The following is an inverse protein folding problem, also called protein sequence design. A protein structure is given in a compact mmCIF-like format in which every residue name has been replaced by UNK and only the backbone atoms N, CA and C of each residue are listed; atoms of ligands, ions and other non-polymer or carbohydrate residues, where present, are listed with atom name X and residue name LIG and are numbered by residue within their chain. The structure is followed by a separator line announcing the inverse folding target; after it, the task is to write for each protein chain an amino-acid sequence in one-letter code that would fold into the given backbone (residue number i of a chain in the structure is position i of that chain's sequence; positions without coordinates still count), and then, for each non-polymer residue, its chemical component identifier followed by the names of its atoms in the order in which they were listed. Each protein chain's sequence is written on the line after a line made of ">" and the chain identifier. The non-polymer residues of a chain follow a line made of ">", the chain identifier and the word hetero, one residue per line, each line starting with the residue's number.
data_IF_709526133917
#
_entry.id   IF_709526133917
#
_cell.length_a   1.000
_cell.length_b   1.000
_cell.length_c   1.000
_cell.angle_alpha   90.00
_cell.angle_beta   90.00
_cell.angle_gamma   90.00
#
_symmetry.space_group_name_H-M   'P 1'
#
loop_
_entity.id
_entity.type
_entity.pdbx_description
1 polymer ?
#
# COMPACT_ATOMS: atom_id res chain seq x y z
N UNK A 1 -7.94 10.71 -27.46
CA UNK A 1 -8.96 11.77 -26.59
C UNK A 1 -8.21 13.50 -26.03
N UNK A 2 -7.43 12.91 -25.30
CA UNK A 2 -6.35 14.00 -24.59
C UNK A 2 -5.57 14.75 -25.33
N UNK A 3 -4.70 14.15 -26.68
CA UNK A 3 -4.11 14.88 -27.50
C UNK A 3 -4.99 15.83 -28.67
N UNK A 4 -6.61 15.41 -28.59
CA UNK A 4 -7.22 16.18 -29.58
C UNK A 4 -7.41 17.59 -28.74
N UNK A 5 -7.95 17.41 -27.51
CA UNK A 5 -7.85 18.82 -26.27
C UNK A 5 -6.78 19.50 -26.68
N UNK A 6 -5.69 18.72 -26.11
CA UNK A 6 -4.58 19.28 -25.72
C UNK A 6 -3.93 20.37 -27.40
N UNK A 7 -4.57 19.77 -28.77
CA UNK A 7 -4.16 20.05 -30.14
C UNK A 7 -5.06 21.21 -30.19
N UNK A 8 -6.05 21.34 -29.95
CA UNK A 8 -7.28 22.26 -30.07
C UNK A 8 -6.89 23.60 -29.02
N UNK A 9 -6.47 23.23 -27.68
CA UNK A 9 -5.98 24.48 -26.93
C UNK A 9 -5.17 25.31 -27.34
N UNK A 10 -4.00 24.44 -27.87
CA UNK A 10 -2.60 25.39 -28.26
C UNK A 10 -3.16 25.74 -29.80
N UNK A 11 -3.65 25.47 -30.19
CA UNK A 11 -4.65 25.91 -31.71
C UNK A 11 -5.39 26.89 -31.36
N UNK A 12 -5.82 27.20 -30.20
CA UNK A 12 -6.80 28.32 -30.07
C UNK A 12 -5.86 29.52 -29.05
N UNK A 13 -4.89 28.61 -28.12
CA UNK A 13 -3.66 29.90 -27.75
C UNK A 13 -3.25 30.52 -28.74
N UNK A 14 -2.34 29.92 -29.48
CA UNK A 14 -1.63 29.99 -30.86
C UNK A 14 -2.83 31.38 -31.96
N UNK A 15 -3.78 30.93 -31.77
CA UNK A 15 -4.60 32.04 -32.89
C UNK A 15 -4.79 32.95 -32.16
N UNK A 16 -5.28 33.47 -30.23
CA UNK A 16 -5.13 33.87 -29.97
C UNK A 16 -4.01 34.85 -29.71
N UNK A 17 -3.04 34.29 -29.48
CA UNK A 17 -1.49 35.41 -29.65
C UNK A 17 -0.90 35.97 -30.62
N UNK A 18 -0.79 34.60 -32.28
CA UNK A 18 -0.72 35.92 -33.25
C UNK A 18 -1.76 36.55 -33.68
N UNK A 19 -3.16 36.88 -33.32
CA UNK A 19 -4.02 38.02 -33.27
C UNK A 19 -3.38 39.35 -32.37
N UNK A 20 -2.85 39.06 -31.27
CA UNK A 20 -2.40 39.85 -30.37
C UNK A 20 -1.04 40.56 -30.80
N UNK A 21 0.00 39.82 -31.62
CA UNK A 21 0.93 40.23 -32.08
C UNK A 21 0.88 41.13 -33.33
N UNK A 22 0.22 40.66 -33.89
CA UNK A 22 -0.25 41.37 -35.20
C UNK A 22 -0.79 42.83 -35.18
N UNK A 23 -0.03 43.88 -34.93
CA UNK A 23 -0.17 45.58 -34.65
C UNK A 23 -1.03 46.33 -35.72
N UNK A 24 -1.81 45.37 -36.61
CA UNK A 24 -2.31 46.02 -37.89
C UNK A 24 -3.44 45.72 -37.78
N UNK A 25 -4.58 44.96 -36.97
CA UNK A 25 -5.56 44.41 -36.93
C UNK A 25 -6.38 44.37 -35.24
N UNK A 26 -7.21 45.34 -35.31
CA UNK A 26 -8.43 45.59 -33.91
C UNK A 26 -8.32 44.30 -33.18
N UNK A 27 -8.30 44.36 -31.77
CA UNK A 27 -8.42 43.97 -30.98
C UNK A 27 -9.48 42.61 -31.30
N UNK A 28 -9.55 41.75 -31.39
CA UNK A 28 -10.55 40.90 -31.24
C UNK A 28 -11.98 41.65 -30.36
N UNK A 29 -13.14 41.59 -30.93
CA UNK A 29 -14.34 42.56 -30.68
C UNK A 29 -14.43 41.88 -29.15
N UNK A 30 -14.72 42.89 -27.89
CA UNK A 30 -15.22 42.36 -26.74
C UNK A 30 -16.15 41.15 -26.68
N UNK A 31 -17.20 41.03 -27.62
CA UNK A 31 -18.18 40.08 -28.08
C UNK A 31 -16.89 38.89 -28.32
N UNK A 32 -16.24 38.57 -28.91
CA UNK A 32 -15.51 37.08 -29.71
C UNK A 32 -14.81 36.77 -28.43
N UNK A 33 -14.00 37.69 -27.48
CA UNK A 33 -13.70 37.62 -26.24
C UNK A 33 -14.77 36.55 -25.10
N UNK A 34 -15.53 36.93 -24.83
CA UNK A 34 -16.63 36.49 -24.25
C UNK A 34 -17.05 35.63 -24.67
N UNK A 35 -17.36 35.38 -26.33
CA UNK A 35 -17.86 34.19 -26.61
C UNK A 35 -16.79 33.02 -26.42
N UNK A 36 -15.32 32.83 -27.20
CA UNK A 36 -14.58 32.14 -27.15
C UNK A 36 -14.46 31.51 -24.91
N UNK A 37 -14.49 32.68 -24.33
CA UNK A 37 -14.50 32.11 -22.74
C UNK A 37 -15.33 30.97 -22.62
N UNK A 38 -16.81 31.90 -22.98
CA UNK A 38 -18.36 30.83 -22.39
C UNK A 38 -17.97 29.47 -23.43
N UNK A 39 -17.63 29.77 -24.49
CA UNK A 39 -17.54 28.13 -25.30
C UNK A 39 -16.55 27.42 -24.24
N UNK A 40 -15.69 27.77 -23.88
CA UNK A 40 -14.34 26.87 -23.40
C UNK A 40 -15.01 26.27 -22.23
N UNK A 41 -15.46 27.30 -21.15
CA UNK A 41 -16.48 27.18 -20.29
C UNK A 41 -17.49 26.15 -20.09
N UNK A 42 -18.27 26.08 -21.49
CA UNK A 42 -19.47 25.08 -21.65
C UNK A 42 -18.83 23.77 -22.04
N UNK A 43 -17.82 23.78 -23.00
CA UNK A 43 -17.14 22.17 -22.79
C UNK A 43 -16.24 22.20 -22.02
N UNK A 44 -15.92 22.45 -20.97
CA UNK A 44 -15.37 22.05 -19.83
C UNK A 44 -16.67 21.73 -18.95
N UNK A 45 -18.10 22.33 -18.68
CA UNK A 45 -18.37 21.80 -17.84
C UNK A 45 -19.21 20.55 -18.54
N UNK A 46 -19.34 20.54 -19.79
CA UNK A 46 -20.11 19.14 -20.52
C UNK A 46 -19.22 18.31 -20.53
N UNK A 47 -17.91 18.09 -20.55
CA UNK A 47 -16.68 17.63 -20.47
C UNK A 47 -17.19 16.56 -19.52
N UNK A 48 -16.99 17.29 -18.32
CA UNK A 48 -16.66 17.82 -16.64
C UNK A 48 -18.01 16.64 -16.39
N UNK A 49 -19.13 16.80 -16.72
CA UNK A 49 -20.43 16.41 -16.51
C UNK A 49 -20.64 15.27 -17.32
N UNK A 50 -20.11 14.68 -18.24
CA UNK A 50 -20.34 13.32 -19.14
C UNK A 50 -19.23 12.36 -18.97
N UNK A 51 -18.06 12.59 -17.68
CA UNK A 51 -17.41 12.02 -16.78
C UNK A 51 -17.87 11.71 -15.83
N UNK A 52 -18.41 12.27 -15.20
CA UNK A 52 -19.84 12.23 -13.81
C UNK A 52 -20.28 10.78 -14.08
N UNK A 53 -21.24 11.48 -15.18
CA UNK A 53 -22.08 10.44 -15.30
C UNK A 53 -21.59 9.35 -15.84
N UNK A 54 -21.05 9.06 -17.16
CA UNK A 54 -19.72 7.63 -17.56
C UNK A 54 -19.63 6.77 -16.31
N UNK A 55 -19.03 7.34 -15.23
CA UNK A 55 -18.02 6.70 -14.23
C UNK A 55 -19.04 6.49 -12.59
N UNK A 56 -20.62 6.45 -13.00
CA UNK A 56 -21.64 6.32 -12.18
C UNK A 56 -21.30 7.04 -10.53
N UNK A 57 -20.50 7.83 -9.95
CA UNK A 57 -19.92 8.59 -9.10
C UNK A 57 -20.89 9.01 -8.24
N UNK A 58 -21.57 8.49 -7.02
CA UNK A 58 -22.23 8.91 -6.05
C UNK A 58 -21.64 10.20 -5.76
N UNK A 59 -21.36 11.59 -5.82
CA UNK A 59 -20.93 12.81 -5.52
C UNK A 59 -21.21 12.65 -3.78
N UNK A 60 -22.15 12.64 -3.34
CA UNK A 60 -22.73 12.68 -1.70
C UNK A 60 -21.53 12.02 -0.95
N UNK A 61 -20.42 10.28 -1.66
CA UNK A 61 -19.83 9.82 -0.52
C UNK A 61 -18.34 9.52 -1.01
N UNK A 62 -18.15 10.47 -1.40
CA UNK A 62 -16.54 10.22 -1.97
C UNK A 62 -15.78 11.53 -1.79
N UNK A 63 -14.75 11.07 -1.05
CA UNK A 63 -13.70 12.19 -0.32
C UNK A 63 -13.34 13.34 -1.62
N UNK A 64 -13.90 14.61 -1.29
CA UNK A 64 -13.75 15.69 -2.60
C UNK A 64 -11.92 15.79 -2.71
N UNK A 65 -11.16 15.38 -2.36
CA UNK A 65 -9.42 14.93 -3.12
C UNK A 65 -9.61 14.33 -3.76
N UNK A 66 -10.64 12.94 -4.28
CA UNK A 66 -10.89 11.49 -5.38
C UNK A 66 -11.33 12.56 -6.41
N UNK A 67 -12.53 13.04 -5.92
CA UNK A 67 -13.22 13.86 -6.86
C UNK A 67 -12.27 15.04 -8.13
N UNK A 68 -11.67 15.89 -6.99
CA UNK A 68 -10.84 17.26 -7.31
C UNK A 68 -9.51 16.13 -8.37
N UNK A 69 -9.06 15.37 -7.95
CA UNK A 69 -8.21 14.46 -8.86
C UNK A 69 -8.33 14.15 -10.06
N UNK A 70 -9.89 13.57 -10.18
CA UNK A 70 -10.40 12.53 -11.16
C UNK A 70 -10.82 13.90 -12.28
N UNK A 71 -10.99 15.07 -11.88
CA UNK A 71 -11.19 16.36 -12.55
C UNK A 71 -10.46 17.06 -13.34
N UNK A 72 -9.15 17.11 -12.29
CA UNK A 72 -7.89 17.50 -12.85
C UNK A 72 -7.08 17.39 -13.69
N UNK A 73 -7.15 15.62 -14.02
CA UNK A 73 -6.96 15.14 -15.94
C UNK A 73 -7.59 16.11 -17.10
N UNK A 74 -8.51 17.19 -16.78
CA UNK A 74 -9.27 17.31 -17.60
C UNK A 74 -9.09 19.14 -17.94
N UNK A 75 -8.61 19.95 -17.39
CA UNK A 75 -8.42 21.02 -17.20
C UNK A 75 -7.58 21.48 -16.41
N UNK A 76 -6.89 22.39 -16.70
CA UNK A 76 -5.70 23.10 -16.17
C UNK A 76 -5.91 23.83 -14.76
N UNK A 77 -7.45 24.33 -14.78
CA UNK A 77 -8.00 25.31 -13.86
C UNK A 77 -7.87 24.04 -12.50
N UNK A 78 -8.73 22.81 -12.75
CA UNK A 78 -8.53 21.98 -11.80
C UNK A 78 -7.20 21.00 -11.50
N UNK A 79 -6.25 21.37 -12.00
CA UNK A 79 -4.89 20.92 -11.91
C UNK A 79 -4.62 21.69 -10.62
N UNK A 80 -4.50 23.00 -11.09
CA UNK A 80 -4.19 24.34 -9.29
C UNK A 80 -4.68 23.68 -8.55
N UNK A 81 -6.59 23.61 -8.43
CA UNK A 81 -6.94 22.84 -7.52
C UNK A 81 -6.58 21.69 -6.69
N UNK A 82 -6.51 20.92 -7.51
CA UNK A 82 -5.48 19.42 -7.04
C UNK A 82 -4.72 19.82 -6.22
N UNK A 83 -3.15 20.41 -6.96
CA UNK A 83 -2.14 20.83 -5.93
C UNK A 83 -1.99 21.63 -5.20
N UNK A 84 -3.37 22.57 -4.67
CA UNK A 84 -3.67 23.29 -3.83
C UNK A 84 -4.31 22.21 -2.73
N UNK A 85 -5.13 21.79 -2.83
CA UNK A 85 -5.87 20.27 -1.59
C UNK A 85 -4.70 19.07 -1.39
N UNK A 86 -3.67 19.24 -2.36
CA UNK A 86 -2.69 17.74 -2.32
C UNK A 86 -1.95 18.88 -1.66
N UNK A 87 -1.29 20.03 -1.54
CA UNK A 87 -0.22 20.34 -0.90
C UNK A 87 -0.91 20.47 0.45
N UNK A 88 -2.15 20.84 0.74
CA UNK A 88 -2.76 21.44 1.71
C UNK A 88 -3.16 20.05 3.15
N UNK A 89 -3.38 18.90 2.11
CA UNK A 89 -3.51 17.91 2.91
C UNK A 89 -1.97 17.09 3.44
N UNK A 90 -1.25 17.28 2.26
CA UNK A 90 0.15 16.86 2.64
C UNK A 90 0.74 17.83 3.88
N UNK A 91 0.63 18.94 4.27
CA UNK A 91 1.04 19.62 5.08
C UNK A 91 0.14 19.25 6.11
N UNK A 92 -0.91 19.22 6.17
CA UNK A 92 -1.83 18.63 7.65
C UNK A 92 -1.33 17.00 7.70
N UNK A 93 -0.98 16.43 6.88
CA UNK A 93 -0.71 14.73 7.69
C UNK A 93 1.11 14.98 8.04
N UNK A 94 2.32 15.80 7.21
CA UNK A 94 3.08 16.31 8.05
C UNK A 94 3.07 16.72 9.36
N UNK A 95 1.98 17.74 9.71
CA UNK A 95 1.78 18.75 11.11
C UNK A 95 1.41 17.72 11.85
N UNK A 96 0.35 16.64 11.75
CA UNK A 96 0.14 15.32 12.35
C UNK A 96 1.47 14.76 13.26
N UNK A 97 1.71 14.10 11.93
CA UNK A 97 3.18 13.14 11.94
C UNK A 97 3.92 13.61 13.01
N UNK A 98 4.19 15.08 12.75
CA UNK A 98 5.12 15.93 14.05
C UNK A 98 5.17 15.89 15.67
N UNK A 99 3.35 15.25 15.64
CA UNK A 99 2.77 15.18 17.24
C UNK A 99 3.13 14.02 17.75
N UNK A 100 4.54 13.66 18.28
CA UNK A 100 5.09 12.07 18.80
C UNK A 100 4.63 12.04 19.85
N UNK A 101 3.72 10.88 20.36
CA UNK A 101 3.63 10.52 21.81
C UNK A 101 4.72 9.97 22.27
N UNK A 102 4.34 10.30 23.76
CA UNK A 102 5.44 9.90 24.83
C UNK A 102 5.05 8.50 25.09
N UNK A 103 5.62 7.37 25.20
CA UNK A 103 5.42 6.07 25.56
C UNK A 103 5.74 5.44 26.84
N UNK A 104 4.80 5.14 27.88
CA UNK A 104 5.50 4.12 28.78
C UNK A 104 5.89 2.44 28.29
N UNK A 105 7.38 2.41 28.04
CA UNK A 105 7.35 1.57 26.92
C UNK A 105 7.83 0.11 28.45
N UNK A 106 7.30 -1.06 27.88
CA UNK A 106 7.47 -2.44 28.76
C UNK A 106 8.68 -3.02 27.26
N UNK A 107 9.84 -3.12 27.47
CA UNK A 107 10.68 -3.60 26.98
C UNK A 107 11.12 -5.34 27.27
N UNK A 108 10.91 -6.15 26.66
CA UNK A 108 10.83 -7.72 26.80
C UNK A 108 12.32 -8.02 25.85
N UNK A 109 13.61 -8.57 26.45
CA UNK A 109 14.36 -9.38 25.49
C UNK A 109 14.03 -10.91 25.26
N UNK A 110 13.32 -10.82 23.84
CA UNK A 110 12.91 -12.04 23.13
C UNK A 110 14.33 -12.51 22.25
N UNK A 111 15.79 -12.23 22.70
CA UNK A 111 16.55 -12.86 22.14
C UNK A 111 16.75 -12.73 20.27
N UNK A 112 16.15 -11.74 19.90
CA UNK A 112 16.10 -11.01 18.52
C UNK A 112 16.69 -10.08 18.32
N UNK A 113 18.03 -9.64 17.53
CA UNK A 113 18.70 -8.49 17.66
C UNK A 113 17.96 -7.56 16.41
N UNK A 114 17.85 -8.21 15.28
CA UNK A 114 16.67 -7.71 13.88
C UNK A 114 15.87 -7.95 13.57
N UNK A 115 14.51 -7.51 13.51
CA UNK A 115 14.02 -7.06 12.63
C UNK A 115 13.50 -6.65 11.32
N UNK A 116 12.67 -7.26 10.84
CA UNK A 116 12.65 -7.17 9.14
C UNK A 116 11.24 -7.27 9.11
N UNK A 117 10.77 -6.01 8.84
CA UNK A 117 9.05 -6.00 8.79
C UNK A 117 8.92 -5.72 6.94
N UNK A 118 8.46 -6.47 6.22
CA UNK A 118 8.33 -6.58 4.50
C UNK A 118 6.54 -6.64 4.51
N UNK A 119 6.82 -4.92 3.75
CA UNK A 119 5.10 -4.79 3.53
C UNK A 119 4.82 -5.09 1.52
N UNK A 120 4.21 -6.27 1.87
CA UNK A 120 3.84 -6.30 0.54
C UNK A 120 2.59 -5.37 -0.38
N UNK A 121 2.25 -5.71 -1.53
CA UNK A 121 1.42 -4.94 -2.36
C UNK A 121 0.95 -5.82 -3.02
N UNK A 122 -0.39 -5.85 -3.05
CA UNK A 122 -1.40 -5.95 -3.71
C UNK A 122 -1.44 -7.97 -4.37
N UNK A 123 -1.04 -8.30 -3.20
CA UNK A 123 -0.87 -9.67 -3.15
C UNK A 123 -1.63 -10.61 -2.59
N UNK A 124 -2.43 -11.65 -3.60
CA UNK A 124 -3.23 -12.68 -2.84
C UNK A 124 -2.84 -13.72 -2.65
N UNK A 125 -3.49 -14.60 -1.26
CA UNK A 125 -3.01 -15.89 -1.07
C UNK A 125 -3.69 -17.17 -2.14
N UNK A 126 -4.54 -16.39 -2.68
CA UNK A 126 -5.00 -17.50 -4.14
C UNK A 126 -4.01 -17.76 -5.28
N UNK A 127 -3.04 -17.11 -5.28
CA UNK A 127 -2.07 -17.22 -6.01
C UNK A 127 -0.44 -17.51 -5.82
N UNK A 128 -0.34 -17.91 -4.05
CA UNK A 128 0.44 -18.47 -2.97
C UNK A 128 0.23 -19.65 -3.43
N UNK A 129 1.60 -20.66 -3.76
CA UNK A 129 1.87 -21.98 -3.76
C UNK A 129 1.75 -22.59 -2.07
N UNK A 130 2.35 -21.79 -1.11
CA UNK A 130 2.30 -22.35 0.17
C UNK A 130 0.66 -22.58 0.68
N UNK A 131 0.09 -21.55 0.39
CA UNK A 131 -1.39 -21.47 0.75
C UNK A 131 -2.60 -22.58 -0.03
N UNK A 132 -1.61 -23.57 -0.86
CA UNK A 132 -1.93 -24.62 -2.15
C UNK A 132 -2.64 -24.18 -3.04
N UNK A 133 -2.17 -23.10 -3.52
CA UNK A 133 -2.03 -22.67 -5.06
C UNK A 133 -1.73 -24.05 -5.74
N UNK A 134 -2.14 -24.54 -7.18
CA UNK A 134 -1.58 -25.39 -7.93
C UNK A 134 -0.22 -25.23 -8.64
N UNK A 135 0.07 -24.12 -8.99
CA UNK A 135 1.35 -23.30 -9.82
C UNK A 135 2.31 -23.06 -8.63
N UNK A 136 3.77 -23.44 -8.87
CA UNK A 136 4.62 -23.57 -7.89
C UNK A 136 5.16 -21.92 -7.81
N UNK A 137 4.48 -20.87 -7.42
CA UNK A 137 4.32 -19.39 -7.20
C UNK A 137 5.54 -19.19 -5.78
N UNK A 138 5.08 -19.91 -5.06
CA UNK A 138 6.27 -19.66 -3.84
C UNK A 138 6.98 -20.98 -3.19
N UNK A 139 8.56 -21.07 -4.37
CA UNK A 139 9.16 -22.36 -3.57
C UNK A 139 9.88 -21.74 -2.78
N UNK A 140 10.70 -20.64 -2.55
CA UNK A 140 11.59 -20.18 -1.68
C UNK A 140 10.62 -20.39 -0.15
N UNK A 141 9.62 -19.58 0.12
CA UNK A 141 8.65 -19.96 1.02
C UNK A 141 8.57 -21.37 1.62
N UNK A 142 8.42 -22.35 0.53
CA UNK A 142 8.32 -23.61 0.63
C UNK A 142 9.29 -24.44 1.82
N UNK A 143 10.82 -23.98 0.95
CA UNK A 143 11.61 -24.42 1.74
C UNK A 143 11.96 -23.68 3.27
N UNK A 144 11.65 -22.66 3.38
CA UNK A 144 11.55 -22.01 5.08
C UNK A 144 10.09 -22.58 5.26
N UNK A 145 9.38 -23.20 5.23
CA UNK A 145 7.54 -23.86 5.84
C UNK A 145 8.43 -24.33 6.97
N UNK A 146 8.84 -25.03 7.42
CA UNK A 146 9.14 -25.42 9.28
C UNK A 146 9.66 -24.16 9.85
N UNK A 147 10.20 -23.36 9.34
CA UNK A 147 10.86 -21.68 9.90
C UNK A 147 9.58 -20.58 9.77
N UNK A 148 8.62 -20.88 9.14
CA UNK A 148 7.15 -20.21 9.26
C UNK A 148 6.05 -19.63 10.40
N UNK A 149 5.81 -19.11 10.88
CA UNK A 149 4.38 -18.98 11.76
C UNK A 149 3.43 -18.32 10.47
N UNK A 150 2.61 -19.66 10.34
CA UNK A 150 1.79 -19.10 9.14
C UNK A 150 0.37 -18.59 9.43
N UNK A 151 0.12 -17.61 8.73
CA UNK A 151 -1.68 -16.81 8.94
C UNK A 151 -2.32 -17.65 7.80
N UNK A 152 -3.13 -18.62 8.01
CA UNK A 152 -3.81 -19.08 6.74
C UNK A 152 -5.07 -17.89 6.48
N UNK A 153 -5.68 -17.03 7.27
CA UNK A 153 -6.89 -16.27 6.69
C UNK A 153 -6.66 -14.87 7.69
N UNK A 154 -5.26 -14.46 7.00
CA UNK A 154 -4.93 -12.98 7.56
C UNK A 154 -6.20 -12.12 6.66
N UNK A 155 -6.42 -11.33 6.65
CA UNK A 155 -6.97 -10.20 6.54
C UNK A 155 -6.81 -8.94 6.09
N UNK A 156 -6.70 -8.10 5.07
CA UNK A 156 -6.39 -6.27 5.34
C UNK A 156 -7.65 -5.64 5.87
N UNK A 157 -7.57 -4.95 6.66
CA UNK A 157 -8.66 -4.14 7.23
C UNK A 157 -9.00 -3.21 5.77
N UNK A 158 -8.46 -2.84 5.10
CA UNK A 158 -9.02 -2.41 3.89
C UNK A 158 -8.57 -2.77 2.46
N UNK A 159 -9.49 -2.13 1.90
CA UNK A 159 -8.61 -2.95 0.09
C UNK A 159 -7.74 -1.82 -0.44
N UNK A 160 -7.16 -1.33 0.00
CA UNK A 160 -6.58 0.40 -0.46
C UNK A 160 -5.10 0.73 0.33
N UNK A 161 -3.84 0.53 -0.31
CA UNK A 161 -2.90 0.89 0.00
C UNK A 161 -2.18 2.09 1.05
N UNK A 162 -3.13 3.29 0.76
CA UNK A 162 -2.76 4.33 1.36
C UNK A 162 -3.64 4.69 2.86
N UNK A 163 -4.61 3.58 3.23
CA UNK A 163 -5.31 3.53 4.32
C UNK A 163 -4.83 1.79 4.92
N UNK A 164 -4.25 1.31 4.40
CA UNK A 164 -4.33 -0.20 4.49
C UNK A 164 -2.67 -0.09 5.60
N UNK A 165 -1.91 0.64 5.16
CA UNK A 165 -0.52 0.68 5.74
C UNK A 165 -0.60 0.98 6.65
N UNK A 166 -0.75 2.66 6.62
CA UNK A 166 -1.18 3.25 7.85
C UNK A 166 -2.21 2.65 9.02
N UNK A 167 -3.35 1.82 8.90
CA UNK A 167 -3.72 0.67 9.58
C UNK A 167 -3.16 0.16 10.19
N UNK A 168 -2.12 -0.35 9.33
CA UNK A 168 -1.58 -1.89 10.23
C UNK A 168 -0.13 -1.37 11.18
N UNK A 169 -0.11 -0.33 10.92
CA UNK A 169 1.15 0.19 11.47
C UNK A 169 1.15 1.30 12.85
N UNK A 170 -0.29 1.74 13.14
CA UNK A 170 -0.22 2.86 13.75
C UNK A 170 -1.58 2.26 15.17
N UNK A 171 -1.66 3.01 15.99
CA UNK A 171 -3.06 2.67 16.72
C UNK A 171 -4.74 3.34 16.10
N UNK A 172 -4.65 3.44 14.56
CA UNK A 172 -6.03 3.57 13.99
C UNK A 172 -6.46 2.49 14.04
N UNK A 173 -7.64 2.80 13.71
CA UNK A 173 -8.82 1.73 14.18
C UNK A 173 -10.30 1.46 12.88
N UNK A 174 -10.03 0.06 12.08
CA UNK A 174 -11.47 0.10 11.36
C UNK A 174 -12.33 0.67 11.41
N UNK A 175 -13.04 0.59 12.99
CA UNK A 175 -14.24 1.58 13.83
C UNK A 175 -13.96 3.27 13.59
N UNK A 176 -12.53 3.17 13.68
CA UNK A 176 -12.56 5.01 14.08
C UNK A 176 -11.30 5.52 13.57
N UNK A 177 -11.72 4.90 11.96
CA UNK A 177 -10.52 6.09 11.17
C UNK A 177 -10.16 7.48 11.39
N UNK A 178 -9.25 7.51 11.77
CA UNK A 178 -8.53 8.64 11.80
C UNK A 178 -7.36 8.97 11.63
N UNK A 179 -6.64 9.99 11.03
CA UNK A 179 -5.17 10.11 10.48
C UNK A 179 -4.16 10.93 11.80
N UNK A 180 -5.32 11.31 12.86
CA UNK A 180 -4.16 12.02 13.94
C UNK A 180 -4.10 10.62 14.74
N UNK A 181 -4.25 9.49 14.46
CA UNK A 181 -3.67 8.58 14.96
C UNK A 181 -2.46 7.95 14.71
N UNK A 182 -2.33 7.90 13.58
CA UNK A 182 -0.82 8.21 12.56
C UNK A 182 0.94 8.74 13.75
N UNK A 183 0.40 9.35 14.18
CA UNK A 183 1.90 9.55 14.99
C UNK A 183 2.04 8.27 16.23
N UNK A 184 0.97 7.63 16.43
CA UNK A 184 1.02 6.59 17.27
C UNK A 184 1.28 5.08 16.72
N UNK A 185 2.63 4.87 16.09
CA UNK A 185 2.98 3.97 15.25
C UNK A 185 4.16 3.23 15.75
N UNK A 186 4.82 2.05 15.22
CA UNK A 186 5.43 1.10 15.57
C UNK A 186 6.76 1.79 15.37
N UNK A 187 7.12 2.95 14.16
CA UNK A 187 8.20 3.11 14.02
C UNK A 187 8.75 4.34 15.02
N UNK A 188 7.63 5.28 15.56
CA UNK A 188 8.25 5.62 16.70
C UNK A 188 7.95 5.44 18.49
N UNK A 189 7.55 4.37 18.43
CA UNK A 189 8.12 3.13 19.77
C UNK A 189 9.30 2.80 19.35
N UNK A 190 9.71 2.01 18.42
CA UNK A 190 11.04 1.29 18.41
C UNK A 190 11.67 2.55 18.31
N UNK A 191 11.46 3.76 18.03
CA UNK A 191 12.73 4.80 18.08
C UNK A 191 12.91 4.81 19.81
N UNK A 192 11.56 5.22 20.07
CA UNK A 192 12.00 5.20 21.86
C UNK A 192 12.17 4.14 22.56
N UNK A 193 12.31 3.24 22.29
CA UNK A 193 12.97 1.76 22.56
C UNK A 193 14.46 2.30 22.37
N UNK A 194 14.65 2.43 21.52
CA UNK A 194 16.76 2.44 21.34
C UNK A 194 16.81 1.72 20.12
N UNK A 195 15.74 1.51 19.10
CA UNK A 195 16.32 0.41 17.87
C UNK A 195 16.60 1.71 16.94
N UNK A 196 17.50 1.01 15.87
CA UNK A 196 17.61 1.77 14.69
C UNK A 196 17.30 1.24 13.81
N UNK A 197 16.19 2.29 13.04
CA UNK A 197 14.82 1.50 12.41
C UNK A 197 15.29 2.52 11.29
N UNK A 198 15.09 1.56 9.98
CA UNK A 198 15.15 1.63 8.73
C UNK A 198 13.87 2.23 7.86
N UNK A 199 13.60 2.56 6.90
CA UNK A 199 12.89 2.48 5.72
C UNK A 199 13.28 2.13 4.61
N UNK A 200 13.56 1.46 4.09
CA UNK A 200 13.54 0.85 2.50
C UNK A 200 12.37 0.47 1.54
N UNK A 201 12.15 1.85 0.66
CA UNK A 201 11.01 1.73 0.39
C UNK A 201 11.39 1.86 -1.79
N UNK A 202 10.85 0.94 -2.73
CA UNK A 202 11.02 0.51 -3.90
C UNK A 202 9.20 1.82 -4.04
N UNK A 203 8.78 2.00 -3.27
CA UNK A 203 7.44 3.11 -3.73
C UNK A 203 7.71 4.25 -3.41
N UNK A 204 7.15 5.25 -4.58
CA UNK A 204 7.57 6.97 -4.10
C UNK A 204 6.96 7.60 -2.83
N UNK A 205 7.60 7.91 -2.38
CA UNK A 205 6.73 9.20 -0.85
C UNK A 205 5.93 10.03 -1.58
N UNK A 206 5.94 10.37 -2.92
CA UNK A 206 5.34 11.47 -3.44
C UNK A 206 4.13 10.76 -4.85
N UNK A 207 3.85 9.91 -4.50
CA UNK A 207 2.77 8.93 -5.36
C UNK A 207 1.79 9.46 -4.68
N UNK A 208 0.22 10.07 -5.15
CA UNK A 208 -1.01 9.92 -4.89
C UNK A 208 -1.04 9.32 -3.18
N UNK A 209 -1.21 7.90 -3.32
CA UNK A 209 -1.06 7.02 -1.94
C UNK A 209 -0.10 7.46 -0.96
N UNK A 210 1.06 7.85 -1.64
CA UNK A 210 2.18 7.76 -0.63
C UNK A 210 2.09 8.45 0.92
N UNK A 211 1.23 9.37 0.36
CA UNK A 211 1.38 10.75 1.58
C UNK A 211 1.20 10.42 3.07
N UNK A 212 0.50 9.54 3.48
CA UNK A 212 -0.18 8.89 4.50
C UNK A 212 0.95 7.96 4.64
N UNK A 213 1.06 6.95 3.91
CA UNK A 213 2.85 6.33 4.21
C UNK A 213 3.48 6.60 4.86
N UNK A 214 3.87 7.83 3.72
CA UNK A 214 5.61 8.46 4.01
C UNK A 214 5.21 9.36 5.48
N UNK A 215 4.09 9.59 5.65
CA UNK A 215 3.94 10.53 7.33
C UNK A 215 4.51 9.75 8.52
N UNK A 216 4.17 7.85 8.29
CA UNK A 216 4.51 7.23 9.37
C UNK A 216 6.35 7.15 8.81
N UNK A 217 6.39 6.55 7.59
CA UNK A 217 8.06 6.42 6.89
C UNK A 217 8.75 7.38 7.05
N UNK A 218 8.84 8.56 7.54
CA UNK A 218 9.15 9.81 7.77
C UNK A 218 10.08 9.98 9.37
N UNK A 219 9.00 9.09 10.03
CA UNK A 219 9.48 8.84 11.55
C UNK A 219 10.92 7.80 11.76
N UNK A 220 11.20 7.07 10.66
CA UNK A 220 12.56 5.85 10.80
C UNK A 220 13.61 7.10 10.81
N UNK A 221 14.58 6.75 11.51
CA UNK A 221 16.06 7.33 11.38
C UNK A 221 16.62 7.02 9.93
N UNK A 222 16.63 6.43 9.49
CA UNK A 222 17.07 5.96 7.63
C UNK A 222 15.87 5.66 7.15
N UNK A 223 15.76 6.50 5.56
CA UNK A 223 14.93 6.06 4.72
C UNK A 223 16.05 6.39 3.22
N UNK A 224 15.57 5.49 2.85
CA UNK A 224 15.79 4.92 1.04
C UNK A 224 14.40 5.06 0.60
N UNK A 225 14.78 5.61 -0.59
CA UNK A 225 13.85 5.31 -1.59
C UNK A 225 14.46 5.23 -2.77
N UNK A 226 14.17 4.03 -3.41
CA UNK A 226 14.92 3.55 -4.66
C UNK A 226 13.38 3.88 -5.86
N UNK A 227 14.12 3.87 -7.26
CA UNK A 227 13.19 3.58 -8.35
C UNK A 227 13.57 2.71 -9.34
N UNK A 228 12.50 1.49 -9.61
CA UNK A 228 12.49 0.43 -10.12
C UNK A 228 12.35 -0.13 -9.45
N UNK A 229 12.53 -2.10 -9.67
CA UNK A 229 12.18 -3.24 -8.76
C UNK A 229 12.45 -3.98 -7.38
N UNK A 230 12.03 -4.36 -6.70
CA UNK A 230 11.90 -4.45 -5.46
C UNK A 230 13.43 -4.55 -5.08
N UNK A 231 14.22 -6.01 -6.17
CA UNK A 231 15.66 -6.01 -5.62
C UNK A 231 16.44 -4.75 -5.31
N UNK A 232 16.38 -3.84 -5.55
CA UNK A 232 17.19 -2.72 -5.46
C UNK A 232 17.64 -2.57 -4.13
N UNK A 233 16.52 -2.98 -3.28
CA UNK A 233 16.28 -2.39 -1.95
C UNK A 233 17.09 -3.38 -1.11
N UNK A 234 17.96 -5.11 -1.66
CA UNK A 234 18.43 -5.80 -1.06
C UNK A 234 20.30 -4.83 -0.87
N UNK A 235 20.72 -4.40 -1.46
CA UNK A 235 21.86 -3.70 -1.30
C UNK A 235 21.81 -2.60 -0.11
N UNK A 236 20.30 -1.79 0.09
CA UNK A 236 20.34 -1.29 1.25
C UNK A 236 19.91 -2.03 2.77
N UNK A 237 19.54 -3.35 2.35
CA UNK A 237 19.29 -4.15 3.38
C UNK A 237 20.60 -4.18 4.44
N UNK A 238 21.42 -4.52 3.12
CA UNK A 238 22.87 -5.19 3.43
C UNK A 238 23.51 -3.92 4.36
N UNK A 239 23.40 -2.78 3.94
CA UNK A 239 23.47 -1.68 4.45
C UNK A 239 23.54 -1.35 5.98
N UNK A 240 22.13 -1.75 5.93
CA UNK A 240 21.18 -1.15 7.29
C UNK A 240 21.38 -2.83 8.27
N UNK A 241 21.95 -3.28 7.91
CA UNK A 241 22.45 -4.83 8.22
C UNK A 241 23.44 -4.44 9.24
N UNK A 242 24.29 -4.00 8.39
CA UNK A 242 26.17 -3.73 9.11
C UNK A 242 26.27 -2.17 9.65
N UNK A 243 25.20 -1.62 9.35
CA UNK A 243 25.22 -0.36 10.11
C UNK A 243 25.21 -0.41 11.61
N UNK A 244 25.95 0.36 12.77
CA UNK A 244 25.30 0.60 14.34
C UNK A 244 25.43 -1.33 15.02
N UNK A 245 26.67 -2.08 14.92
CA UNK A 245 26.81 -3.24 15.20
C UNK A 245 26.27 -3.39 16.90
N UNK A 246 25.34 -4.25 17.09
CA UNK A 246 25.16 -4.50 18.25
C UNK A 246 24.23 -3.99 18.95
N UNK A 247 23.44 -3.12 18.20
CA UNK A 247 22.27 -2.16 17.96
C UNK A 247 20.56 -3.07 17.98
N UNK A 248 19.68 -3.46 18.64
CA UNK A 248 18.41 -3.42 17.85
C UNK A 248 17.91 -2.80 16.59
N UNK A 249 17.59 -3.76 15.84
CA UNK A 249 17.17 -3.14 14.75
C UNK A 249 15.64 -3.19 14.10
N UNK A 250 15.10 -2.17 13.53
CA UNK A 250 13.71 -2.56 13.15
C UNK A 250 13.80 -1.96 11.56
N UNK A 251 13.85 -2.85 10.28
CA UNK A 251 13.91 -2.50 9.05
C UNK A 251 12.80 -3.00 8.33
N UNK A 252 12.32 -1.86 7.72
CA UNK A 252 10.89 -2.16 7.10
C UNK A 252 11.16 -2.15 5.25
N UNK A 253 10.88 -3.19 4.57
CA UNK A 253 10.84 -2.72 3.04
C UNK A 253 9.75 -3.06 2.65
N UNK A 254 9.49 -1.96 2.09
CA UNK A 254 8.31 -1.38 1.21
C UNK A 254 8.15 -1.61 0.25
N UNK A 255 7.58 -2.85 -0.55
CA UNK A 255 7.72 -3.41 -1.72
C UNK A 255 6.74 -3.06 -2.71
N UNK A 256 7.12 -2.62 -3.82
CA UNK A 256 6.00 -2.52 -5.38
C UNK A 256 4.94 -3.65 -5.73
N UNK A 257 6.20 -5.01 -5.37
CA UNK A 257 5.24 -6.29 -5.20
C UNK A 257 4.43 -6.47 -6.86
N UNK A 258 2.89 -6.54 -6.43
CA UNK A 258 1.92 -7.46 -6.99
C UNK A 258 1.39 -5.94 -7.72
N UNK A 259 1.51 -4.89 -7.79
CA UNK A 259 1.00 -3.61 -7.89
C UNK A 259 0.51 -3.54 -9.53
N UNK A 260 -0.95 -2.97 -9.86
CA UNK A 260 -1.33 -3.06 -11.25
C UNK A 260 -0.34 -2.11 -11.82
N UNK A 261 -0.22 -2.01 -13.51
CA UNK A 261 -0.20 -3.15 -14.02
C UNK A 261 0.61 -4.27 -13.82
N UNK A 262 -0.06 -5.37 -13.31
CA UNK A 262 0.64 -6.67 -13.04
C UNK A 262 1.60 -7.02 -13.71
N UNK A 263 1.78 -6.75 -14.89
CA UNK A 263 3.01 -6.93 -15.76
C UNK A 263 4.22 -6.16 -15.98
N UNK A 264 4.35 -4.88 -15.14
CA UNK A 264 5.13 -3.59 -15.11
C UNK A 264 6.10 -3.50 -13.86
N UNK A 265 5.94 -4.76 -12.83
CA UNK A 265 6.80 -3.97 -11.38
C UNK A 265 7.64 -5.37 -11.21
N UNK A 266 7.92 -5.96 -12.43
CA UNK A 266 8.99 -7.20 -11.97
C UNK A 266 9.83 -7.45 -13.21
N UNK A 267 11.19 -7.42 -13.29
CA UNK A 267 11.64 -7.82 -14.40
C UNK A 267 11.67 -8.87 -15.46
N UNK A 268 10.78 -8.82 -16.71
CA UNK A 268 10.21 -9.81 -17.85
C UNK A 268 11.44 -11.01 -17.92
N UNK A 269 12.60 -10.71 -17.88
CA UNK A 269 13.83 -11.78 -18.09
C UNK A 269 13.91 -12.77 -17.06
N UNK A 270 13.01 -12.65 -15.63
CA UNK A 270 13.15 -13.36 -14.90
C UNK A 270 11.65 -13.86 -14.58
N UNK A 271 10.54 -13.89 -15.66
CA UNK A 271 9.96 -14.69 -16.06
C UNK A 271 10.12 -16.65 -15.71
N UNK A 272 9.37 -17.12 -14.58
CA UNK A 272 9.46 -18.48 -15.06
C UNK A 272 8.18 -19.25 -15.49
N UNK A 273 6.88 -18.52 -15.43
CA UNK A 273 5.58 -18.83 -16.26
C UNK A 273 5.48 -17.94 -17.33
N UNK A 274 5.36 -19.06 -18.35
CA UNK A 274 5.35 -19.16 -20.00
C UNK A 274 4.06 -19.34 -20.63
N UNK A 275 3.29 -18.76 -21.79
CA UNK A 275 3.74 -17.58 -22.36
C UNK A 275 2.96 -16.41 -21.38
N UNK A 276 4.14 -14.93 -21.96
CA UNK A 276 3.20 -13.73 -20.75
C UNK A 276 2.09 -13.36 -21.88
N UNK A 277 1.02 -14.07 -21.79
CA UNK A 277 -0.41 -13.45 -22.45
C UNK A 277 -1.29 -13.20 -21.45
N UNK A 278 -1.35 -13.34 -20.68
CA UNK A 278 -2.40 -13.10 -19.98
C UNK A 278 -1.78 -12.28 -18.68
N UNK A 279 -2.43 -11.87 -18.11
CA UNK A 279 -2.28 -10.91 -16.66
C UNK A 279 -2.14 -12.07 -15.64
N UNK A 280 -2.99 -12.79 -15.49
CA UNK A 280 -2.49 -14.50 -14.93
C UNK A 280 -1.50 -14.71 -14.79
N UNK A 281 -0.83 -15.03 -15.63
CA UNK A 281 0.82 -15.32 -15.81
C UNK A 281 1.93 -14.28 -15.57
N UNK A 282 1.25 -13.29 -15.50
CA UNK A 282 2.21 -11.99 -15.00
C UNK A 282 1.89 -12.19 -13.56
N UNK A 283 0.74 -12.02 -12.91
CA UNK A 283 0.74 -11.95 -11.64
C UNK A 283 1.10 -12.86 -10.89
N UNK A 284 1.20 -14.30 -11.57
CA UNK A 284 1.86 -15.30 -10.89
C UNK A 284 3.45 -14.72 -10.88
N UNK A 285 4.01 -14.54 -11.94
CA UNK A 285 5.43 -14.07 -11.90
C UNK A 285 5.86 -12.96 -10.89
N UNK A 286 5.18 -12.10 -10.65
CA UNK A 286 5.18 -11.47 -9.87
C UNK A 286 5.27 -11.57 -8.02
N UNK A 287 3.90 -12.65 -8.18
CA UNK A 287 4.19 -13.31 -6.96
C UNK A 287 5.61 -14.04 -6.32
N UNK A 288 5.81 -14.74 -7.78
CA UNK A 288 7.59 -15.93 -7.58
C UNK A 288 8.52 -14.49 -7.49
N UNK A 289 8.79 -13.87 -8.41
CA UNK A 289 9.27 -12.74 -8.41
C UNK A 289 9.65 -12.25 -6.25
N UNK A 290 8.38 -11.61 -6.09
CA UNK A 290 8.50 -11.58 -4.77
C UNK A 290 9.32 -12.39 -3.61
N UNK A 291 8.36 -13.88 -3.82
CA UNK A 291 9.18 -15.02 -2.89
C UNK A 291 10.80 -15.26 -3.41
N UNK A 292 11.28 -15.03 -4.33
CA UNK A 292 12.57 -14.89 -5.19
C UNK A 292 13.45 -14.18 -4.31
N UNK A 293 12.96 -12.82 -3.75
CA UNK A 293 13.32 -11.71 -3.19
C UNK A 293 13.36 -11.98 -1.43
N UNK A 294 11.99 -12.48 -0.67
CA UNK A 294 12.29 -13.38 0.38
C UNK A 294 13.09 -14.00 0.83
N UNK A 295 13.56 -15.12 -0.88
CA UNK A 295 14.63 -16.24 -0.38
C UNK A 295 15.55 -15.86 -0.42
N UNK A 296 16.76 -14.22 -0.61
CA UNK A 296 17.70 -14.02 -0.46
C UNK A 296 17.91 -13.13 0.86
N UNK A 297 16.21 -12.28 1.09
CA UNK A 297 16.13 -11.53 2.21
C UNK A 297 16.47 -13.01 3.58
N UNK A 298 16.21 -13.93 3.68
CA UNK A 298 16.47 -15.16 4.73
C UNK A 298 17.63 -15.55 4.65
N UNK A 299 18.24 -15.25 3.18
CA UNK A 299 19.54 -15.92 3.13
C UNK A 299 20.90 -14.71 3.79
N UNK A 300 20.31 -13.84 3.87
CA UNK A 300 20.68 -12.29 4.37
C UNK A 300 20.63 -12.35 5.36
N UNK A 301 19.77 -13.30 6.50
CA UNK A 301 19.30 -13.04 7.84
C UNK A 301 20.19 -14.74 8.45
N UNK A 302 20.06 -15.79 7.82
CA UNK A 302 20.52 -16.72 8.35
C UNK A 302 21.54 -16.96 9.62
N UNK A 303 22.26 -16.44 10.03
CA UNK A 303 23.57 -16.43 10.64
C UNK A 303 23.20 -15.84 11.46
N UNK A 304 21.77 -15.01 11.69
CA UNK A 304 22.03 -13.57 12.72
C UNK A 304 20.61 -14.03 13.51
N UNK A 305 20.77 -13.31 14.66
CA UNK A 305 19.01 -13.13 15.74
C UNK A 305 18.49 -12.55 15.08
N UNK A 306 17.90 -12.98 14.16
CA UNK A 306 16.52 -12.32 13.17
C UNK A 306 15.18 -12.70 12.92
N UNK A 307 14.46 -12.25 13.28
CA UNK A 307 13.57 -12.45 12.38
C UNK A 307 12.27 -11.60 11.42
N UNK A 308 11.37 -12.44 10.09
CA UNK A 308 11.19 -11.44 9.28
C UNK A 308 9.34 -11.49 9.35
N UNK A 309 9.16 -10.71 9.43
CA UNK A 309 6.86 -10.54 9.06
C UNK A 309 7.07 -10.24 7.91
N UNK A 310 6.24 -10.61 7.45
CA UNK A 310 5.64 -10.04 5.80
C UNK A 310 4.29 -10.22 5.98
N UNK A 311 3.67 -9.33 5.59
CA UNK A 311 2.15 -8.87 5.35
C UNK A 311 1.70 -8.51 3.65
N UNK A 312 0.91 -8.52 3.21
CA UNK A 312 1.11 -7.64 1.93
C UNK A 312 -0.32 -6.69 2.47
N UNK A 313 -0.24 -5.55 1.78
CA UNK A 313 -1.40 -4.65 2.41
C UNK A 313 -2.29 -4.61 1.92
N UNK A 314 -3.23 -5.31 0.67
CA UNK A 314 -4.18 -5.36 0.35
C UNK A 314 -4.30 -7.08 -0.62
N UNK A 315 -5.26 -7.52 -1.07
CA UNK A 315 -5.11 -8.26 -2.39
C UNK A 315 -5.90 -7.53 -3.17
N UNK A 316 -6.07 -8.17 -4.30
CA UNK A 316 -7.17 -7.69 -5.36
C UNK A 316 -8.04 -8.87 -5.93
N UNK A 317 -9.17 -8.24 -6.09
CA UNK A 317 -10.21 -8.44 -7.25
C UNK A 317 -9.49 -9.49 -8.51
N UNK A 318 -10.51 -10.72 -9.10
CA UNK A 318 -10.38 -11.01 -10.12
C UNK A 318 -11.43 -11.28 -10.91
N UNK A 319 -11.47 -10.82 -11.97
CA UNK A 319 -12.71 -11.01 -12.53
C UNK A 319 -12.01 -10.69 -14.16
N UNK A 320 -11.51 -12.51 -14.68
CA UNK A 320 -11.63 -12.91 -16.48
C UNK A 320 -12.51 -11.84 -17.44
N UNK A 321 -13.13 -11.50 -17.05
CA UNK A 321 -14.12 -10.70 -18.10
C UNK A 321 -13.76 -9.52 -18.65
N UNK A 322 -13.09 -8.91 -17.56
CA UNK A 322 -12.68 -7.47 -17.78
C UNK A 322 -11.19 -7.28 -18.52
N UNK A 323 -11.02 -6.20 -18.99
CA UNK A 323 -9.98 -6.01 -19.62
C UNK A 323 -8.76 -5.90 -19.28
N UNK A 324 -8.80 -5.20 -17.44
CA UNK A 324 -7.77 -5.33 -16.75
C UNK A 324 -8.68 -6.65 -15.41
N UNK A 325 -7.97 -7.43 -15.66
CA UNK A 325 -8.79 -8.63 -14.37
C UNK A 325 -8.84 -8.47 -13.20
N UNK A 326 -6.99 -7.98 -12.93
CA UNK A 326 -6.71 -8.03 -11.47
C UNK A 326 -7.39 -6.40 -11.15
N UNK A 327 -7.65 -5.82 -10.55
CA UNK A 327 -8.42 -4.56 -9.60
C UNK A 327 -8.44 -4.45 -7.68
N UNK A 328 -8.61 -3.30 -7.56
CA UNK A 328 -9.04 -2.95 -5.83
C UNK A 328 -8.90 -2.03 -5.82
N UNK A 329 -9.73 -1.17 -4.76
CA UNK A 329 -10.12 0.01 -3.98
C UNK A 329 -12.05 0.43 -4.52
N UNK A 330 -12.35 -0.85 -5.15
CA UNK A 330 -13.88 -0.58 -5.10
C UNK A 330 -14.48 -0.61 -3.80
N UNK A 331 -16.18 -0.18 -3.91
CA UNK A 331 -17.61 -0.02 -3.29
C UNK A 331 -17.66 -1.65 -2.64
N UNK A 332 -17.31 -1.88 -1.59
CA UNK A 332 -17.91 -2.93 -1.40
C UNK A 332 -17.22 -4.27 -2.08
N UNK A 333 -16.01 -4.23 -2.24
CA UNK A 333 -15.13 -5.14 -2.63
C UNK A 333 -15.58 -7.16 -2.78
N UNK A 334 -15.30 -7.92 -3.03
CA UNK A 334 -15.35 -8.82 -2.71
C UNK A 334 -14.15 -9.67 -1.70
N UNK A 335 -14.04 -10.75 -1.13
CA UNK A 335 -13.23 -11.21 0.20
C UNK A 335 -11.85 -11.61 -0.71
N UNK A 336 -11.41 -11.40 -2.12
CA UNK A 336 -10.26 -11.62 -2.62
C UNK A 336 -9.62 -9.93 -2.40
N UNK A 337 -10.05 -8.65 -2.08
CA UNK A 337 -9.80 -7.76 -1.75
C UNK A 337 -8.71 -7.52 -0.22
N UNK A 338 -9.20 -8.14 0.24
CA UNK A 338 -9.16 -8.51 1.84
C UNK A 338 -8.26 -9.53 2.36
N UNK A 339 -8.03 -10.93 1.23
CA UNK A 339 -6.96 -12.20 1.96
C UNK A 339 -6.14 -12.14 1.35
N UNK A 340 -5.46 -12.02 2.54
CA UNK A 340 -3.69 -11.56 2.50
C UNK A 340 -2.90 -12.32 3.01
N UNK A 341 -1.44 -12.88 2.75
CA UNK A 341 -0.80 -13.58 2.47
C UNK A 341 -0.47 -12.95 3.72
N UNK A 342 0.48 -13.71 5.17
CA UNK A 342 1.09 -13.29 6.01
C UNK A 342 1.43 -14.18 6.87
N UNK A 343 2.75 -13.79 7.49
CA UNK A 343 3.82 -14.59 8.22
C UNK A 343 4.35 -14.42 8.94
N UNK A 344 5.36 -14.93 10.02
CA UNK A 344 6.45 -14.55 10.21
C UNK A 344 7.58 -15.61 10.44
N UNK A 345 8.69 -15.26 9.75
CA UNK A 345 9.94 -16.60 9.86
C UNK A 345 10.89 -15.75 10.66
N UNK A 346 11.56 -17.03 11.30
CA UNK A 346 12.26 -16.85 12.65
C UNK A 346 13.76 -17.53 11.58
N UNK A 347 15.10 -17.03 12.17
CA UNK A 347 16.22 -17.11 12.06
C UNK A 347 16.72 -18.35 12.62
N UNK A 348 17.41 -20.05 12.07
CA UNK A 348 18.06 -20.52 12.38
C UNK A 348 18.87 -20.48 13.95
N UNK A 349 19.19 -19.27 13.77
CA UNK A 349 20.06 -18.96 15.27
C UNK A 349 18.94 -18.83 16.45
N UNK A 350 17.89 -18.20 16.51
CA UNK A 350 16.79 -18.03 17.15
C UNK A 350 16.57 -20.07 17.79
N UNK A 351 16.91 -20.72 16.99
CA UNK A 351 16.67 -21.93 18.07
C UNK A 351 15.19 -22.65 17.90
N UNK A 352 14.88 -23.55 19.08
CA UNK A 352 13.27 -24.24 18.96
C UNK A 352 12.27 -23.81 19.45
N UNK A 353 12.55 -22.37 20.57
CA UNK A 353 12.04 -21.82 21.81
C UNK A 353 11.12 -20.67 20.83
N UNK A 354 10.95 -20.61 19.67
CA UNK A 354 9.91 -19.89 18.83
C UNK A 354 8.62 -20.46 18.52
N UNK A 355 7.44 -19.54 18.95
CA UNK A 355 6.54 -20.75 18.06
C UNK A 355 5.77 -20.33 16.96
N UNK A 356 6.13 -21.41 16.21
CA UNK A 356 6.01 -21.58 14.78
C UNK A 356 4.69 -22.48 14.38
N UNK A 357 3.45 -22.23 14.74
CA UNK A 357 2.19 -22.78 15.02
C UNK A 357 1.39 -22.02 14.03
N UNK A 358 1.06 -22.53 13.20
CA UNK A 358 0.21 -22.01 12.24
C UNK A 358 -1.50 -21.63 12.40
N UNK A 359 -1.64 -20.16 12.32
CA UNK A 359 -2.52 -19.40 12.84
C UNK A 359 -3.99 -19.31 11.66
N UNK A 360 -4.88 -20.37 11.86
CA UNK A 360 -6.04 -20.81 11.31
C UNK A 360 -7.51 -20.17 11.39
N UNK A 361 -6.99 -19.06 12.38
CA UNK A 361 -8.34 -18.23 12.28
C UNK A 361 -7.76 -17.14 11.77
N UNK A 362 -9.27 -16.22 11.35
CA UNK A 362 -8.77 -15.03 10.92
C UNK A 362 -8.15 -14.17 11.70
N UNK A 363 -7.30 -13.54 11.04
CA UNK A 363 -6.31 -12.38 11.94
C UNK A 363 -6.52 -11.18 10.97
N UNK A 364 -6.84 -9.87 11.55
CA UNK A 364 -6.65 -8.93 10.66
C UNK A 364 -5.21 -8.22 10.62
N UNK A 365 -4.90 -7.48 10.05
CA UNK A 365 -3.84 -6.65 9.65
C UNK A 365 -4.02 -5.11 10.14
N UNK A 366 -5.14 -5.13 10.56
CA UNK A 366 -5.61 -4.19 11.52
C UNK A 366 -5.39 -3.77 12.65
N UNK A 367 -4.81 -4.87 13.15
CA UNK A 367 -4.17 -5.45 14.63
C UNK A 367 -2.79 -5.55 14.72
N UNK A 368 -1.93 -5.00 13.19
CA UNK A 368 -0.39 -5.58 13.47
C UNK A 368 0.20 -4.63 14.08
N UNK A 369 -0.14 -3.63 14.19
CA UNK A 369 0.82 -2.52 15.37
C UNK A 369 0.97 -3.26 16.59
N UNK A 370 0.02 -3.97 17.08
CA UNK A 370 0.28 -4.54 18.51
C UNK A 370 0.94 -5.99 18.00
N UNK A 371 0.41 -6.83 17.19
CA UNK A 371 1.68 -7.70 16.47
C UNK A 371 2.90 -6.82 16.70
N UNK A 372 3.42 -6.65 15.68
CA UNK A 372 4.75 -5.79 15.68
C UNK A 372 5.31 -5.48 16.87
N UNK A 373 4.63 -4.70 17.72
CA UNK A 373 5.09 -3.98 18.51
C UNK A 373 5.26 -5.44 19.59
N UNK A 374 4.68 -6.34 20.04
CA UNK A 374 4.51 -7.78 20.97
C UNK A 374 5.90 -8.48 19.86
N UNK A 375 5.98 -8.38 19.08
CA UNK A 375 7.12 -9.47 18.10
C UNK A 375 8.39 -8.84 18.38
N UNK A 376 8.58 -7.26 18.27
CA UNK A 376 9.72 -6.45 18.71
C UNK A 376 9.86 -6.71 20.16
N UNK A 377 8.83 -7.08 20.92
CA UNK A 377 9.22 -6.80 22.58
C UNK A 377 8.79 -5.65 23.40
N UNK A 378 8.50 -4.77 22.30
CA UNK A 378 8.58 -3.42 22.40
C UNK A 378 6.44 -3.29 22.83
N UNK A 379 6.19 -2.97 23.88
CA UNK A 379 4.82 -2.87 24.49
C UNK A 379 4.64 -1.89 25.14
N UNK A 380 3.10 -1.78 25.74
CA UNK A 380 2.73 -0.36 26.65
C UNK A 380 2.11 -1.68 27.93
N UNK A 381 2.14 -1.09 29.21
CA UNK A 381 1.64 -1.80 29.97
C UNK A 381 0.47 -2.62 29.91
N UNK A 382 -0.61 -1.88 29.61
CA UNK A 382 -1.88 -2.77 29.36
C UNK A 382 -1.88 -3.22 28.03
N UNK A 383 -0.88 -3.87 27.10
CA UNK A 383 -0.75 -4.57 25.88
C UNK A 383 -0.17 -5.89 26.46
N UNK A 384 -0.75 -6.82 24.98
CA UNK A 384 -0.71 -7.83 24.89
C UNK A 384 1.20 -8.13 24.94
N UNK A 385 1.77 -9.08 25.57
CA UNK A 385 3.38 -8.93 25.39
C UNK A 385 3.76 -9.82 24.73
N UNK A 386 3.06 -10.95 24.46
CA UNK A 386 3.77 -11.75 23.19
C UNK A 386 2.98 -11.53 21.95
N UNK A 387 3.63 -12.33 20.59
CA UNK A 387 2.61 -12.50 19.63
C UNK A 387 1.45 -13.26 19.61
N UNK A 388 1.42 -14.42 20.91
CA UNK A 388 0.46 -15.20 20.61
C UNK A 388 -0.60 -14.58 21.55
N UNK A 389 -0.47 -13.61 22.65
CA UNK A 389 -1.50 -13.13 23.50
C UNK A 389 -2.25 -11.97 22.24
N UNK A 390 -1.62 -11.61 21.53
CA UNK A 390 -2.08 -10.67 20.64
C UNK A 390 -2.83 -11.34 19.97
N UNK A 391 -2.73 -13.03 19.04
CA UNK A 391 -3.46 -13.67 18.54
C UNK A 391 -4.77 -13.72 18.78
N UNK A 392 -4.59 -14.49 20.27
CA UNK A 392 -5.70 -15.15 20.93
C UNK A 392 -6.71 -13.78 21.01
N UNK A 393 -6.19 -12.71 21.48
CA UNK A 393 -7.18 -11.53 21.91
C UNK A 393 -8.01 -11.21 20.48
N UNK A 394 -7.32 -10.98 19.43
CA UNK A 394 -7.51 -10.06 18.22
C UNK A 394 -8.11 -11.53 16.95
N UNK A 395 -7.65 -12.39 17.54
CA UNK A 395 -8.66 -13.95 16.36
C UNK A 395 -9.83 -13.81 16.28
N UNK A 396 -10.44 -14.34 14.95
CA UNK A 396 -11.81 -14.19 14.53
C UNK A 396 -12.51 -12.88 14.57
N UNK A 397 -12.24 -11.61 14.47
CA UNK A 397 -12.22 -10.13 14.30
C UNK A 397 -12.50 -9.91 13.03
N UNK A 398 -13.11 -9.96 12.23
CA UNK A 398 -13.61 -9.85 10.82
C UNK A 398 -14.12 -8.52 10.00
N UNK A 399 -14.07 -7.62 10.91
CA UNK A 399 -14.67 -6.35 10.60
C UNK A 399 -13.95 -5.57 9.76
N UNK A 400 -13.76 -4.90 8.35
CA UNK A 400 -13.40 -4.52 7.20
C UNK A 400 -14.01 -3.00 7.05
N UNK A 401 -13.49 -2.10 6.81
CA UNK A 401 -14.03 -1.13 5.45
C UNK A 401 -13.52 -1.14 4.05
N UNK A 402 -14.30 -0.43 3.38
CA UNK A 402 -14.05 -0.11 1.53
C UNK A 402 -13.21 1.29 1.46
N UNK A 403 -12.64 1.72 0.26
CA UNK A 403 -12.22 3.21 0.26
C UNK A 403 -13.15 4.41 0.44
N UNK A 404 -14.70 4.06 0.27
CA UNK A 404 -15.59 4.88 1.12
C UNK A 404 -15.60 4.84 2.50
N UNK A 405 -15.16 3.98 3.11
CA UNK A 405 -15.48 4.24 4.73
C UNK A 405 -16.52 3.34 5.00
N UNK A 406 -17.40 2.48 4.03
CA UNK A 406 -18.22 1.57 4.45
C UNK A 406 -17.56 0.78 5.37
N UNK A 407 -18.44 0.53 6.55
CA UNK A 407 -17.79 -1.03 7.53
C UNK A 407 -18.87 -2.37 7.40
N UNK A 408 -18.06 -3.13 7.03
CA UNK A 408 -18.44 -4.73 6.85
C UNK A 408 -18.18 -5.65 7.77
N UNK A 409 -18.49 -6.71 8.10
CA UNK A 409 -17.95 -8.10 8.23
C UNK A 409 -17.71 -8.46 6.94
N UNK A 410 -16.28 -8.96 6.85
CA UNK A 410 -15.68 -9.92 6.06
C UNK A 410 -16.34 -11.14 5.07
N UNK A 411 -17.18 -11.61 6.35
CA UNK A 411 -17.63 -12.78 6.18
C UNK A 411 -18.74 -13.14 5.44
N UNK A 412 -19.58 -11.58 5.07
CA UNK A 412 -20.92 -11.41 4.51
C UNK A 412 -20.24 -10.71 2.92
N UNK A 413 -18.57 -10.47 2.92
CA UNK A 413 -18.60 -10.27 1.79
C UNK A 413 -18.93 -11.80 0.42
N UNK A 414 -19.02 -10.97 -0.54
CA UNK A 414 -18.84 -12.30 -1.33
C UNK A 414 -17.51 -13.03 -2.02
N UNK A 415 -17.12 -14.06 -1.80
CA UNK A 415 -15.80 -14.38 -1.89
C UNK A 415 -14.97 -14.08 -3.19
N UNK A 416 -15.97 -14.45 -4.62
CA UNK A 416 -15.42 -13.79 -5.82
C UNK A 416 -16.91 -13.32 -6.45
N UNK A 417 -16.53 -12.73 -7.88
CA UNK A 417 -17.28 -12.59 -8.98
C UNK A 417 -18.11 -13.37 -9.31
N UNK A 418 -18.19 -14.95 -9.81
CA UNK A 418 -18.93 -16.18 -9.70
C UNK A 418 -19.84 -16.42 -8.65
N UNK A 419 -19.78 -15.81 -7.41
CA UNK A 419 -20.61 -16.07 -6.02
C UNK A 419 -21.82 -15.08 -6.51
N UNK A 420 -23.22 -15.92 -6.56
CA UNK A 420 -24.24 -14.92 -6.59
C UNK A 420 -24.73 -15.12 -4.94
N UNK A 421 -24.59 -13.80 -4.08
CA UNK A 421 -25.34 -13.60 -3.10
C UNK A 421 -27.26 -14.00 -3.39
N UNK A 422 -27.32 -15.32 -2.88
CA UNK A 422 -28.54 -15.59 -2.42
C UNK A 422 -29.62 -14.48 -1.80
#
# INVERSE_FOLDING_TARGET
>A
MYVVYVIAFIILFLLFFCSAINKTSSLPSEKVTVITFLLLITVTLYSSFQFALKKQYQINEVDPYIVASRFATYTPFFNLNYFALAAKEHQRLMTIADTIPHYDLVITDNNTDVFVLVIGESARTDNMSIYGYSRPTTPELQKQKSRLKLFTQAISGTPYTALAVPLALSADTVLHHDVRHYPDNIINMANQAGFDTWWLSAQSAFRQNGTAVASIAMRARNRIYVRGYDELLLPHLAEALNSNPGGRKLIVLHLTGSHEPVCSNWPRDKAVFKPLDTEEVCYDNSIHYTDSLLGQVFAMLETRRASVMYFSDHGLEYDPTKEHAYFHGGIKPNQQAYHVPMFIWYSPTLGEHVDRQTVNSVFSTAYNDYLINAWMGVTRPAQPKTPEEVITRWQGKSVVFDASHNVFDYKVLRKNFNETLE
#
